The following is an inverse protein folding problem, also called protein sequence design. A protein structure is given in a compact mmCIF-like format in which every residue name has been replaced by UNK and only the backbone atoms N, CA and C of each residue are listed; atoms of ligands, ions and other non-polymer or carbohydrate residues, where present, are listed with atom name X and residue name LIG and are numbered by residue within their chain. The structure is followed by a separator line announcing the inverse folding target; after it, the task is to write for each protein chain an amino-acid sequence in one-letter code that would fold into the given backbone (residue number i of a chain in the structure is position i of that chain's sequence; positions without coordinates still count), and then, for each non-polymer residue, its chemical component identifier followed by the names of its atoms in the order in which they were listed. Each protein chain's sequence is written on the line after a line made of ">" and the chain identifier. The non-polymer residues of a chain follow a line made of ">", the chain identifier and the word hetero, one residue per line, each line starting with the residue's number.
data_IF_379849851223
#
_entry.id   IF_379849851223
#
_cell.length_a   1.000
_cell.length_b   1.000
_cell.length_c   1.000
_cell.angle_alpha   90.00
_cell.angle_beta   90.00
_cell.angle_gamma   90.00
#
_symmetry.space_group_name_H-M   'P 1'
#
loop_
_entity.id
_entity.type
_entity.pdbx_description
1 polymer ?
#
# COMPACT_ATOMS: atom_id res chain seq x y z
N UNK A 1 5.40 -24.87 34.20
CA UNK A 1 6.75 -25.74 32.64
C UNK A 1 6.12 -25.27 31.40
N UNK A 2 6.92 -24.10 30.88
CA UNK A 2 6.22 -23.09 29.85
C UNK A 2 6.59 -24.11 28.99
N UNK A 3 5.80 -24.97 27.90
CA UNK A 3 6.38 -24.58 26.50
C UNK A 3 6.29 -23.72 25.36
N UNK A 4 7.16 -22.63 25.42
CA UNK A 4 7.05 -22.51 23.81
C UNK A 4 6.89 -22.98 22.81
N UNK A 5 6.40 -23.65 21.94
CA UNK A 5 6.27 -23.71 20.59
C UNK A 5 6.57 -22.70 19.96
N UNK A 6 8.57 -23.01 19.67
CA UNK A 6 8.66 -22.01 18.37
C UNK A 6 8.18 -22.36 17.28
N UNK A 7 6.87 -22.11 16.45
CA UNK A 7 6.87 -22.63 14.88
C UNK A 7 8.32 -22.04 14.17
N UNK A 8 8.94 -22.97 13.68
CA UNK A 8 10.21 -22.71 12.71
C UNK A 8 9.47 -21.71 11.66
N UNK A 9 10.02 -20.46 11.77
CA UNK A 9 10.20 -19.83 10.77
C UNK A 9 9.99 -19.58 9.22
N UNK A 10 10.60 -20.71 8.98
CA UNK A 10 11.23 -21.55 7.20
C UNK A 10 9.56 -22.03 6.64
N UNK A 11 8.92 -22.35 7.43
CA UNK A 11 7.90 -23.20 7.13
C UNK A 11 6.82 -22.72 5.98
N UNK A 12 6.55 -21.11 5.75
CA UNK A 12 5.22 -20.68 5.25
C UNK A 12 5.46 -20.10 3.85
N UNK A 13 6.57 -20.52 3.27
CA UNK A 13 7.01 -20.18 2.23
C UNK A 13 8.01 -21.35 1.39
N UNK A 14 8.07 -22.23 2.36
CA UNK A 14 9.10 -23.32 1.95
C UNK A 14 9.30 -24.97 1.54
N UNK A 15 9.24 -25.21 0.55
CA UNK A 15 8.70 -26.35 -0.51
C UNK A 15 8.83 -27.95 0.29
N UNK A 16 8.69 -27.87 1.16
CA UNK A 16 8.86 -29.61 1.60
C UNK A 16 7.41 -29.77 1.85
N UNK A 17 6.26 -28.87 1.82
CA UNK A 17 4.82 -29.81 1.46
C UNK A 17 4.77 -29.96 0.17
N UNK A 18 4.81 -31.46 -0.66
CA UNK A 18 4.78 -32.21 -1.71
C UNK A 18 3.09 -32.41 -1.89
N UNK A 19 1.92 -32.64 -0.33
CA UNK A 19 0.90 -32.51 -0.67
C UNK A 19 -0.10 -30.86 -0.62
N UNK A 20 0.45 -29.96 -0.40
CA UNK A 20 -0.19 -28.73 -0.23
C UNK A 20 -0.24 -28.00 -1.51
N UNK A 21 -1.07 -27.78 -1.93
CA UNK A 21 -1.87 -27.02 -3.48
C UNK A 21 -0.54 -25.78 -3.80
N UNK A 22 -0.14 -25.33 -4.45
CA UNK A 22 0.40 -24.11 -4.91
C UNK A 22 -0.30 -22.60 -4.44
N UNK A 23 0.44 -22.23 -3.31
CA UNK A 23 -0.25 -20.89 -2.38
C UNK A 23 -0.42 -19.83 -3.37
N UNK A 24 -1.66 -18.93 -3.37
CA UNK A 24 -1.93 -17.78 -4.31
C UNK A 24 -1.75 -16.74 -3.34
N UNK A 25 -0.29 -15.84 -3.90
CA UNK A 25 -0.48 -14.28 -3.02
C UNK A 25 -1.05 -13.58 -3.45
N UNK A 26 -1.66 -12.68 -2.53
CA UNK A 26 -2.57 -11.59 -2.59
C UNK A 26 -2.07 -10.26 -1.92
N UNK A 27 -1.23 -9.46 -3.24
CA UNK A 27 -0.37 -7.84 -2.38
C UNK A 27 -1.30 -6.92 -2.28
N UNK A 28 -1.42 -5.77 -1.16
CA UNK A 28 -1.60 -5.08 -0.86
C UNK A 28 -0.62 -3.84 -2.00
N UNK A 29 -0.85 -2.92 -2.83
CA UNK A 29 -0.02 -2.12 -3.25
C UNK A 29 0.25 -0.77 -2.98
N UNK A 30 -0.82 -0.13 -2.07
CA UNK A 30 -0.16 1.33 -1.00
C UNK A 30 0.12 1.30 0.25
N UNK A 31 1.63 1.61 0.43
CA UNK A 31 2.18 1.11 1.51
C UNK A 31 3.15 -0.21 1.00
N UNK A 32 2.75 -0.93 0.65
CA UNK A 32 2.99 -2.27 0.67
C UNK A 32 4.75 -2.37 -0.67
N UNK A 33 4.07 -1.96 -1.84
CA UNK A 33 4.62 -2.08 -3.36
C UNK A 33 5.46 -1.08 -3.88
N UNK A 34 4.84 0.14 -3.11
CA UNK A 34 4.77 1.38 -3.74
C UNK A 34 6.00 2.52 -2.65
N UNK A 35 5.86 2.10 -1.18
CA UNK A 35 6.72 2.63 -0.34
C UNK A 35 7.30 2.06 0.95
N UNK A 36 7.46 0.82 0.19
CA UNK A 36 8.53 -0.89 0.87
C UNK A 36 7.79 -0.60 2.28
N UNK A 37 6.89 -0.59 3.27
CA UNK A 37 6.59 -0.82 4.28
C UNK A 37 6.16 0.72 4.97
N UNK A 38 6.65 1.81 4.33
CA UNK A 38 6.42 3.11 5.17
C UNK A 38 4.80 3.60 4.53
N UNK A 39 4.49 3.81 5.68
CA UNK A 39 3.26 4.27 6.02
C UNK A 39 3.14 5.67 5.06
N UNK A 40 2.17 5.86 3.83
CA UNK A 40 1.93 6.92 2.96
C UNK A 40 2.29 8.25 4.06
N UNK A 41 1.56 8.92 5.05
CA UNK A 41 1.47 9.89 5.65
C UNK A 41 2.90 10.68 6.16
N UNK A 42 3.96 9.36 6.64
CA UNK A 42 5.02 9.12 7.11
C UNK A 42 6.43 9.93 5.73
N UNK A 43 6.06 8.56 4.60
CA UNK A 43 6.55 8.89 3.18
C UNK A 43 6.58 10.35 2.46
N UNK A 44 5.22 10.94 2.75
CA UNK A 44 4.74 12.62 2.10
C UNK A 44 5.87 13.16 3.55
N UNK A 45 5.84 13.13 4.64
CA UNK A 45 6.11 14.02 5.54
C UNK A 45 7.86 14.11 5.92
N UNK A 46 8.49 12.83 4.93
CA UNK A 46 9.66 12.72 4.74
C UNK A 46 9.97 13.85 3.61
N UNK A 47 9.17 13.76 2.40
CA UNK A 47 9.50 14.37 1.05
C UNK A 47 9.49 15.71 1.39
N UNK A 48 8.43 16.04 2.35
CA UNK A 48 8.30 17.64 2.84
C UNK A 48 9.68 18.08 3.86
N UNK A 49 10.26 17.11 4.68
CA UNK A 49 11.51 17.83 5.07
C UNK A 49 12.56 17.75 4.13
N UNK A 50 12.56 16.86 3.36
CA UNK A 50 13.86 17.19 2.01
C UNK A 50 13.71 18.07 0.84
N UNK A 51 12.39 18.80 0.31
CA UNK A 51 12.27 19.27 0.08
C UNK A 51 11.93 20.89 0.35
N UNK A 52 12.75 21.09 2.33
CA UNK A 52 12.83 22.07 2.83
C UNK A 52 11.29 22.93 3.09
N UNK A 53 10.50 22.32 2.90
CA UNK A 53 8.98 23.01 3.36
C UNK A 53 9.01 23.49 5.09
N UNK A 54 8.51 24.84 5.42
CA UNK A 54 8.30 25.18 6.68
C UNK A 54 7.59 24.82 7.14
N UNK A 55 7.03 23.54 7.25
CA UNK A 55 5.02 23.22 8.45
C UNK A 55 5.60 22.54 9.90
N UNK A 56 5.05 22.47 10.27
CA UNK A 56 5.20 21.48 11.48
C UNK A 56 4.47 19.98 11.18
N UNK A 57 5.24 19.42 11.87
CA UNK A 57 4.08 17.73 11.71
C UNK A 57 2.72 17.77 11.74
N UNK A 58 2.29 18.48 12.59
CA UNK A 58 0.76 18.51 13.34
C UNK A 58 -0.18 19.11 11.52
N UNK A 59 0.53 20.76 11.30
CA UNK A 59 0.39 21.17 10.19
C UNK A 59 0.34 20.25 9.18
N UNK A 60 0.86 19.50 8.51
CA UNK A 60 1.30 18.60 7.69
C UNK A 60 0.33 17.09 7.63
N UNK A 61 0.42 17.12 9.25
CA UNK A 61 -0.69 15.97 9.47
C UNK A 61 -1.93 16.33 9.15
N UNK A 62 -2.89 17.62 9.72
CA UNK A 62 -3.95 18.26 9.09
C UNK A 62 -4.33 18.38 7.65
N UNK A 63 -3.09 18.51 6.98
CA UNK A 63 -3.57 18.84 5.05
C UNK A 63 -3.12 17.84 4.86
N UNK A 64 -2.47 16.47 5.22
CA UNK A 64 -2.38 14.77 4.88
C UNK A 64 -3.95 14.31 4.72
N UNK A 65 -4.71 14.50 5.66
CA UNK A 65 -6.25 13.82 6.34
C UNK A 65 -6.50 14.87 5.59
N UNK A 66 -6.69 15.85 5.30
CA UNK A 66 -8.04 17.10 4.69
C UNK A 66 -7.79 16.22 2.98
N UNK A 67 -6.43 16.43 2.40
CA UNK A 67 -6.34 15.46 0.94
C UNK A 67 -7.33 13.78 0.94
N UNK A 68 -6.72 13.19 1.87
CA UNK A 68 -7.05 12.14 1.93
C UNK A 68 -9.05 11.91 1.59
N UNK A 69 -9.32 12.44 2.56
CA UNK A 69 -10.97 12.93 2.80
C UNK A 69 -11.55 13.17 1.73
N UNK A 70 -10.94 14.18 0.99
CA UNK A 70 -11.24 15.05 -0.09
C UNK A 70 -11.05 14.08 -1.39
N UNK A 71 -10.36 13.20 -1.76
CA UNK A 71 -9.78 12.45 -2.58
C UNK A 71 -10.83 10.99 -2.58
N UNK A 72 -11.18 10.61 -1.58
CA UNK A 72 -12.05 9.55 -0.95
C UNK A 72 -13.66 10.23 -1.31
N UNK A 73 -13.66 11.52 -0.64
CA UNK A 73 -15.36 12.21 -1.26
C UNK A 73 -15.67 12.12 -2.78
N UNK A 74 -14.50 12.64 -3.26
CA UNK A 74 -15.34 13.60 -4.03
C UNK A 74 -14.23 12.72 -5.39
N UNK A 75 -15.03 12.27 -6.70
CA UNK A 75 -14.23 11.68 -7.96
C UNK A 75 -13.15 12.65 -8.57
N UNK A 76 -12.35 13.31 -7.94
CA UNK A 76 -11.36 14.01 -8.69
C UNK A 76 -10.24 13.32 -9.43
N UNK A 77 -9.50 11.86 -9.15
CA UNK A 77 -9.01 11.23 -9.52
C UNK A 77 -10.04 10.88 -10.56
N UNK A 78 -9.43 10.76 -11.82
CA UNK A 78 -10.05 10.14 -13.00
C UNK A 78 -9.51 8.92 -13.69
N UNK A 79 -10.28 8.00 -14.00
CA UNK A 79 -9.99 6.13 -13.97
C UNK A 79 -8.60 6.19 -15.42
N UNK A 80 -8.30 7.03 -16.12
CA UNK A 80 -7.20 7.51 -17.09
C UNK A 80 -5.89 7.89 -16.52
N UNK A 81 -5.91 8.55 -14.90
CA UNK A 81 -4.81 9.34 -14.71
C UNK A 81 -3.72 8.05 -14.08
N UNK A 82 -2.61 8.47 -14.22
CA UNK A 82 -1.23 8.24 -14.04
C UNK A 82 -1.11 8.05 -12.89
N UNK A 83 -0.49 7.60 -12.14
CA UNK A 83 0.56 7.28 -10.73
C UNK A 83 0.59 9.29 -10.52
N UNK A 84 1.54 9.96 -11.72
CA UNK A 84 2.07 11.41 -11.49
C UNK A 84 0.68 12.35 -11.30
N UNK A 85 0.23 11.94 -12.21
CA UNK A 85 -1.36 12.84 -11.75
C UNK A 85 -1.60 12.75 -10.87
N UNK A 86 -2.38 11.51 -10.48
CA UNK A 86 -3.19 11.28 -9.27
C UNK A 86 -2.11 11.83 -7.88
N UNK A 87 -0.70 11.79 -8.31
CA UNK A 87 0.04 12.84 -6.87
C UNK A 87 0.14 14.00 -7.24
N UNK A 88 0.28 14.64 -8.28
CA UNK A 88 -0.38 15.83 -8.32
C UNK A 88 -1.44 16.25 -7.62
N UNK A 89 -2.25 15.78 -8.24
CA UNK A 89 -3.75 16.15 -7.71
C UNK A 89 -4.02 16.03 -6.24
N UNK A 90 -3.19 15.28 -5.15
CA UNK A 90 -2.86 15.06 -4.28
C UNK A 90 -2.26 16.37 -3.40
N UNK A 91 -0.94 16.58 -4.14
CA UNK A 91 -0.29 17.62 -3.58
C UNK A 91 -0.82 18.94 -3.51
N UNK A 92 -1.59 19.10 -5.15
CA UNK A 92 -2.32 20.17 -5.04
C UNK A 92 -3.26 20.77 -3.89
N UNK A 93 -4.16 20.01 -3.30
CA UNK A 93 -5.05 19.83 -1.95
C UNK A 93 -4.57 19.80 -1.28
N UNK A 94 -3.21 19.29 -0.51
CA UNK A 94 -2.56 19.10 0.58
C UNK A 94 -1.91 20.68 0.47
N UNK A 95 -1.73 21.48 -0.72
CA UNK A 95 -0.42 22.67 -0.38
C UNK A 95 -1.60 23.82 -0.55
N UNK A 96 -2.88 23.86 -1.14
CA UNK A 96 -3.77 24.47 -0.59
C UNK A 96 -4.50 24.51 0.45
N UNK A 97 -4.79 23.69 1.32
CA UNK A 97 -5.01 23.53 2.76
C UNK A 97 -4.17 24.43 3.54
N UNK A 98 -2.99 24.23 2.88
CA UNK A 98 -1.83 25.28 4.14
C UNK A 98 -1.97 26.39 3.14
N UNK A 99 -1.98 26.79 2.39
CA UNK A 99 -2.05 27.89 1.98
C UNK A 99 -3.49 28.79 2.52
N UNK A 100 -4.65 28.33 2.49
CA UNK A 100 -6.43 28.60 2.72
C UNK A 100 -5.58 28.85 4.42
N UNK A 101 -5.11 27.82 5.37
CA UNK A 101 -4.38 28.27 6.87
C UNK A 101 -3.65 29.06 7.24
N UNK A 102 -3.25 29.96 6.08
CA UNK A 102 -1.80 30.79 6.02
C UNK A 102 -0.69 30.26 6.87
N UNK A 103 -0.49 28.95 6.25
CA UNK A 103 0.69 28.30 6.86
C UNK A 103 1.58 28.19 5.88
N UNK A 104 1.35 28.29 4.38
CA UNK A 104 2.06 28.32 2.89
C UNK A 104 1.95 30.01 2.42
N UNK A 105 2.73 30.40 2.04
CA UNK A 105 2.90 32.01 1.84
C UNK A 105 1.74 31.67 0.19
N UNK A 106 0.70 32.41 0.01
CA UNK A 106 -0.39 33.04 -1.18
C UNK A 106 0.73 33.37 -2.11
N UNK A 107 1.57 32.09 -2.53
CA UNK A 107 2.71 32.79 -3.73
C UNK A 107 2.02 31.84 -4.77
N UNK A 108 1.70 32.12 -5.78
CA UNK A 108 1.07 31.00 -6.94
C UNK A 108 2.72 30.03 -7.71
N UNK A 109 3.37 31.30 -8.07
CA UNK A 109 4.57 30.53 -8.71
C UNK A 109 5.32 29.79 -7.50
N UNK A 110 5.58 30.23 -6.57
CA UNK A 110 6.49 28.89 -5.29
C UNK A 110 5.27 28.28 -5.25
N UNK A 111 4.05 28.00 -4.67
CA UNK A 111 3.29 26.96 -4.55
C UNK A 111 3.76 26.00 -6.17
N UNK A 112 3.08 26.50 -7.16
CA UNK A 112 3.86 25.32 -8.53
C UNK A 112 5.24 24.60 -8.31
N UNK A 113 6.06 25.22 -8.23
CA UNK A 113 7.43 25.11 -7.69
C UNK A 113 7.62 24.34 -6.84
N UNK A 114 7.01 24.05 -5.75
CA UNK A 114 7.01 23.65 -4.47
C UNK A 114 6.41 21.97 -4.91
N UNK A 115 5.05 22.34 -5.76
CA UNK A 115 4.61 20.66 -5.96
C UNK A 115 5.07 20.18 -6.73
N UNK A 116 5.55 20.39 -7.71
CA UNK A 116 6.48 20.00 -9.02
C UNK A 116 7.60 19.25 -8.72
N UNK A 117 8.06 19.65 -7.46
CA UNK A 117 9.67 19.15 -6.46
C UNK A 117 9.19 18.34 -6.01
N UNK A 118 7.66 18.38 -5.08
CA UNK A 118 7.07 17.13 -4.34
C UNK A 118 6.76 16.12 -5.08
N UNK A 119 6.17 16.18 -6.06
CA UNK A 119 5.60 15.32 -7.11
C UNK A 119 7.32 14.62 -8.15
N UNK A 120 7.90 15.13 -8.25
CA UNK A 120 9.36 15.10 -8.53
C UNK A 120 10.51 13.61 -7.59
N UNK A 121 10.48 13.78 -6.57
CA UNK A 121 10.82 13.47 -5.57
C UNK A 121 9.69 12.58 -4.91
N UNK A 122 8.85 12.58 -4.82
CA UNK A 122 7.76 11.11 -4.30
C UNK A 122 7.76 10.39 -5.56
N UNK A 123 7.57 10.17 -6.65
CA UNK A 123 7.69 9.53 -7.87
C UNK A 123 8.76 9.00 -8.06
N UNK A 124 10.06 9.34 -8.41
CA UNK A 124 11.52 9.26 -8.16
C UNK A 124 11.57 7.63 -6.88
N UNK A 125 10.86 8.16 -5.83
CA UNK A 125 11.31 7.23 -4.63
C UNK A 125 10.33 6.10 -4.69
N UNK A 126 8.67 6.52 -5.24
CA UNK A 126 7.89 5.14 -5.54
C UNK A 126 8.66 4.10 -6.85
N UNK A 127 8.86 4.91 -7.79
CA UNK A 127 9.36 4.57 -8.73
C UNK A 127 10.81 3.17 -8.26
N UNK A 128 11.48 3.75 -7.70
CA UNK A 128 12.87 2.94 -7.06
C UNK A 128 12.11 1.98 -6.05
N UNK A 129 11.27 2.13 -5.11
CA UNK A 129 10.60 0.65 -4.46
C UNK A 129 10.17 0.12 -5.38
N UNK A 130 9.54 0.60 -6.59
CA UNK A 130 8.53 -0.44 -6.99
C UNK A 130 9.44 -1.36 -7.96
N UNK A 131 10.55 -1.11 -8.82
CA UNK A 131 11.61 -1.56 -8.86
C UNK A 131 12.17 -2.37 -8.18
N UNK A 132 12.02 -2.65 -7.11
CA UNK A 132 12.53 -3.57 -6.07
C UNK A 132 11.97 -4.52 -5.88
N UNK A 133 10.47 -4.30 -5.57
CA UNK A 133 9.12 -4.85 -5.09
C UNK A 133 8.99 -6.38 -6.40
N UNK A 134 9.13 -5.49 -7.92
CA UNK A 134 8.80 -6.06 -9.01
C UNK A 134 10.16 -7.23 -9.06
N UNK A 135 11.16 -7.20 -8.81
CA UNK A 135 12.19 -8.17 -8.61
C UNK A 135 11.72 -9.22 -8.17
N UNK A 136 11.08 -8.80 -6.76
CA UNK A 136 10.26 -9.73 -5.52
C UNK A 136 9.37 -10.73 -6.63
N UNK A 137 8.44 -9.82 -7.12
CA UNK A 137 7.19 -10.67 -7.93
C UNK A 137 7.54 -11.06 -8.86
N UNK A 138 8.53 -10.78 -9.81
CA UNK A 138 9.07 -11.78 -10.49
C UNK A 138 9.23 -13.02 -10.57
N UNK A 139 10.04 -13.29 -9.30
CA UNK A 139 10.80 -14.45 -8.73
C UNK A 139 9.31 -15.22 -8.09
N UNK A 140 8.22 -14.79 -7.27
CA UNK A 140 7.37 -15.65 -6.99
C UNK A 140 6.07 -15.27 -7.74
N UNK A 141 6.10 -15.35 -9.03
CA UNK A 141 5.09 -15.36 -10.17
C UNK A 141 5.69 -16.78 -10.89
N UNK A 142 7.25 -17.45 -10.39
CA UNK A 142 7.68 -18.71 -11.20
C UNK A 142 6.96 -19.67 -10.60
N UNK A 143 6.27 -19.74 -9.13
CA UNK A 143 6.23 -20.65 -8.24
C UNK A 143 4.62 -20.14 -8.04
N UNK A 144 4.07 -18.89 -8.01
CA UNK A 144 2.95 -18.98 -7.14
C UNK A 144 1.66 -17.84 -8.09
N UNK A 145 0.79 -18.14 -8.32
CA UNK A 145 -0.05 -17.08 -8.71
C UNK A 145 -0.07 -15.94 -8.31
N UNK A 146 -0.51 -14.75 -8.38
CA UNK A 146 -0.38 -13.09 -7.85
C UNK A 146 -1.31 -12.11 -7.94
N UNK A 147 -2.14 -12.18 -6.83
CA UNK A 147 -3.27 -11.22 -7.10
C UNK A 147 -2.88 -9.76 -6.50
N UNK A 148 -3.88 -8.77 -6.86
CA UNK A 148 -3.87 -7.58 -6.01
C UNK A 148 -5.14 -7.01 -5.45
N UNK A 149 -4.58 -6.91 -4.10
CA UNK A 149 -5.98 -5.96 -3.55
C UNK A 149 -5.86 -4.59 -3.11
N UNK A 150 -6.46 -3.70 -3.24
CA UNK A 150 -6.00 -1.88 -2.91
C UNK A 150 -7.13 -1.35 -2.45
N UNK A 151 -7.00 -0.55 -1.88
CA UNK A 151 -7.59 0.54 -1.67
C UNK A 151 -6.67 2.05 -2.56
N UNK A 152 -7.73 2.15 -3.47
CA UNK A 152 -7.25 3.11 -4.55
C UNK A 152 -8.50 3.81 -5.20
N UNK A 153 -7.88 4.73 -5.74
CA UNK A 153 -8.79 5.92 -6.88
C UNK A 153 -10.07 5.40 -8.15
N UNK A 154 -9.31 3.76 -8.07
CA UNK A 154 -10.58 3.52 -10.07
C UNK A 154 -9.32 3.92 -11.00
N UNK A 155 -8.09 3.86 -10.61
CA UNK A 155 -7.10 3.84 -12.42
C UNK A 155 -5.59 3.38 -11.62
N UNK A 156 -6.09 2.05 -10.99
CA UNK A 156 -5.12 0.43 -10.58
C UNK A 156 -4.56 0.18 -12.03
N UNK A 157 -5.53 0.32 -12.75
CA UNK A 157 -4.98 -0.59 -14.18
C UNK A 157 -4.00 0.12 -14.90
N UNK A 158 -4.17 1.59 -14.64
CA UNK A 158 -3.48 2.74 -15.64
C UNK A 158 -2.11 2.94 -14.49
N UNK A 159 -2.01 2.67 -13.39
CA UNK A 159 -0.91 3.00 -12.33
C UNK A 159 0.27 1.48 -12.56
N UNK A 160 -0.61 0.42 -12.31
CA UNK A 160 0.20 -0.72 -12.93
C UNK A 160 0.75 -0.80 -14.28
N UNK A 161 -0.08 -0.47 -15.26
CA UNK A 161 0.69 -0.09 -17.06
C UNK A 161 2.02 0.97 -16.85
N UNK A 162 1.92 2.13 -15.88
CA UNK A 162 2.92 2.56 -15.83
C UNK A 162 3.89 2.74 -15.40
N UNK A 163 3.90 1.66 -14.45
CA UNK A 163 4.98 1.29 -13.80
C UNK A 163 5.38 -0.42 -14.46
N UNK A 164 4.75 -1.00 -15.38
CA UNK A 164 5.33 -2.21 -15.75
C UNK A 164 4.95 -3.09 -15.34
N UNK A 165 3.81 -3.24 -14.18
CA UNK A 165 3.62 -4.68 -13.47
C UNK A 165 2.17 -5.49 -13.63
N UNK A 166 1.26 -4.58 -14.61
CA UNK A 166 0.29 -5.42 -15.34
C UNK A 166 0.36 -7.06 -15.67
N UNK A 167 1.29 -6.77 -16.23
CA UNK A 167 0.87 -8.55 -16.17
C UNK A 167 2.15 -9.57 -15.32
N UNK A 168 1.84 -9.03 -14.06
CA UNK A 168 2.50 -9.71 -12.83
C UNK A 168 1.27 -10.29 -12.44
N UNK A 169 0.30 -9.67 -12.00
CA UNK A 169 -1.15 -9.70 -11.75
C UNK A 169 -1.94 -10.43 -12.18
N UNK A 170 -2.68 -11.53 -11.84
CA UNK A 170 -3.70 -12.52 -12.25
C UNK A 170 -5.04 -11.69 -12.58
N UNK A 171 -5.22 -11.19 -11.05
CA UNK A 171 -6.27 -10.12 -10.60
C UNK A 171 -6.54 -9.10 -10.03
N UNK A 172 -6.92 -7.93 -10.45
CA UNK A 172 -6.96 -6.63 -9.75
C UNK A 172 -7.78 -6.40 -8.74
N UNK A 173 -8.29 -6.24 -7.37
CA UNK A 173 -9.80 -6.11 -6.68
C UNK A 173 -9.58 -4.91 -6.12
N UNK A 174 -9.80 -3.83 -7.04
CA UNK A 174 -9.75 -2.09 -6.33
C UNK A 174 -10.90 -1.43 -5.73
N UNK A 175 -10.58 -0.81 -4.96
CA UNK A 175 -12.02 -0.61 -3.81
C UNK A 175 -12.81 -0.03 -4.54
N UNK A 176 -12.25 1.50 -5.15
CA UNK A 176 -13.86 2.06 -5.71
C UNK A 176 -14.20 1.49 -7.03
N UNK A 177 -13.84 0.31 -7.18
CA UNK A 177 -13.88 -0.50 -8.74
C UNK A 177 -14.94 -1.14 -8.22
N UNK A 178 -14.39 -2.15 -6.65
CA UNK A 178 -15.79 -3.35 -6.40
C UNK A 178 -16.71 -2.56 -5.14
N UNK A 179 -16.73 -1.61 -4.47
CA UNK A 179 -17.32 -0.35 -4.11
C UNK A 179 -16.85 -0.98 -2.31
N UNK A 180 -16.20 -1.79 -2.11
CA UNK A 180 -15.50 -2.32 -0.79
C UNK A 180 -14.55 -1.82 -0.82
N UNK A 181 -14.53 -1.17 0.55
CA UNK A 181 -13.00 -1.02 0.55
C UNK A 181 -12.08 -1.38 2.10
N UNK A 182 -11.28 -1.63 2.36
CA UNK A 182 -10.20 -2.45 3.58
C UNK A 182 -10.34 -0.95 4.40
N UNK A 183 -10.77 -1.55 6.15
CA UNK A 183 -10.77 -3.13 6.45
C UNK A 183 -11.84 -3.77 6.61
N UNK A 184 -13.00 -3.04 5.60
CA UNK A 184 -14.35 -4.54 5.79
C UNK A 184 -13.39 -5.89 4.72
N UNK A 185 -13.51 -7.02 5.62
CA UNK A 185 -12.92 -8.16 4.80
C UNK A 185 -13.85 -8.53 3.72
N UNK A 186 -14.81 -8.63 3.45
CA UNK A 186 -16.13 -8.16 1.89
C UNK A 186 -15.02 -8.37 1.10
N UNK A 187 -13.90 -7.15 0.68
CA UNK A 187 -12.88 -6.67 -0.42
C UNK A 187 -11.62 -7.92 -0.31
N UNK A 188 -11.63 -9.22 0.67
CA UNK A 188 -10.55 -10.28 0.61
C UNK A 188 -11.44 -11.20 -0.05
N UNK A 189 -12.52 -11.11 0.63
CA UNK A 189 -13.88 -12.86 -0.05
C UNK A 189 -13.87 -12.54 -1.54
N UNK A 190 -14.15 -11.09 -1.95
CA UNK A 190 -13.82 -10.79 -3.71
C UNK A 190 -12.95 -11.01 -3.85
N UNK A 191 -11.67 -10.89 -3.74
CA UNK A 191 -10.33 -10.91 -3.82
C UNK A 191 -10.05 -12.49 -4.39
N UNK A 192 -10.22 -13.58 -3.24
CA UNK A 192 -10.30 -14.72 -3.22
C UNK A 192 -11.02 -15.34 -4.15
N UNK A 193 -12.16 -14.86 -3.88
CA UNK A 193 -13.33 -15.45 -4.98
C UNK A 193 -12.67 -15.19 -6.77
N UNK A 194 -12.35 -13.81 -6.87
CA UNK A 194 -11.65 -13.75 -8.39
C UNK A 194 -10.53 -14.22 -8.30
N UNK A 195 -9.88 -14.95 -7.74
CA UNK A 195 -8.83 -16.08 -8.12
C UNK A 195 -9.19 -17.60 -7.76
N UNK A 196 -10.59 -17.47 -7.95
CA UNK A 196 -11.24 -18.83 -7.93
C UNK A 196 -10.13 -19.80 -6.89
N UNK A 197 -9.89 -19.26 -5.48
CA UNK A 197 -9.12 -20.03 -4.62
C UNK A 197 -10.25 -20.12 -3.30
N UNK A 198 -9.80 -21.07 -2.59
CA UNK A 198 -9.98 -21.00 -0.99
C UNK A 198 -9.27 -20.45 -0.23
N UNK A 199 -9.76 -19.67 0.73
CA UNK A 199 -9.05 -18.57 1.87
C UNK A 199 -8.02 -19.18 2.63
N UNK A 200 -7.79 -20.26 2.72
CA UNK A 200 -6.77 -20.71 3.56
C UNK A 200 -5.42 -21.24 2.18
N UNK A 201 -5.75 -21.74 1.20
CA UNK A 201 -4.51 -21.52 0.18
C UNK A 201 -4.06 -20.14 -0.37
N UNK A 202 -4.90 -19.06 -0.08
CA UNK A 202 -4.05 -17.44 -0.01
C UNK A 202 -3.68 -17.00 0.81
N UNK A 203 -2.35 -16.10 0.58
CA UNK A 203 -1.54 -15.90 1.27
C UNK A 203 -1.79 -14.19 1.26
N UNK A 204 -2.21 -13.40 2.17
CA UNK A 204 -2.52 -11.85 1.67
C UNK A 204 -1.02 -10.90 2.62
N UNK A 205 -0.62 -10.10 1.45
CA UNK A 205 0.91 -9.62 2.09
C UNK A 205 0.48 -7.95 2.12
N UNK A 206 0.73 -7.08 2.92
CA UNK A 206 0.29 -5.95 3.09
C UNK A 206 0.85 -4.96 4.71
N UNK A 207 1.13 -4.42 4.36
CA UNK A 207 1.82 -3.20 5.61
C UNK A 207 0.93 -2.81 6.45
N UNK A 208 -0.43 -2.70 6.33
CA UNK A 208 -1.27 -1.96 7.77
C UNK A 208 -2.01 -3.24 8.40
N UNK A 209 -1.15 -3.80 9.46
CA UNK A 209 -1.90 -4.50 10.18
C UNK A 209 -3.40 -4.53 10.21
N UNK A 210 -4.46 -3.04 10.93
CA UNK A 210 -5.51 -2.98 10.80
C UNK A 210 -6.46 -3.17 9.37
N UNK A 211 -5.90 -2.55 8.56
CA UNK A 211 -6.00 -2.61 6.90
C UNK A 211 -6.45 -3.80 6.21
N UNK A 212 -4.96 -4.78 6.40
CA UNK A 212 -4.56 -5.97 5.71
C UNK A 212 -4.80 -7.13 6.23
N UNK A 213 -3.95 -7.18 7.60
CA UNK A 213 -3.43 -8.44 8.82
C UNK A 213 -4.55 -9.05 8.97
N UNK A 214 -5.11 -8.03 9.58
CA UNK A 214 -6.71 -8.31 10.83
C UNK A 214 -7.86 -8.67 9.44
N UNK A 215 -8.04 -7.79 8.55
CA UNK A 215 -9.24 -8.36 8.52
C UNK A 215 -9.11 -9.47 6.78
N UNK A 216 -7.92 -9.85 6.52
CA UNK A 216 -7.59 -11.05 5.96
C UNK A 216 -7.50 -12.11 6.87
N UNK A 217 -7.12 -12.27 7.87
CA UNK A 217 -7.14 -13.34 8.54
C UNK A 217 -8.53 -13.40 9.10
N UNK A 218 -9.68 -12.44 9.42
CA UNK A 218 -10.63 -12.91 10.06
C UNK A 218 -11.27 -13.63 8.53
N UNK A 219 -10.75 -13.75 7.43
CA UNK A 219 -11.60 -14.58 6.11
C UNK A 219 -11.33 -15.85 6.06
N UNK A 220 -10.18 -16.45 6.85
CA UNK A 220 -9.40 -17.77 7.01
C UNK A 220 -7.94 -17.24 6.08
N UNK A 221 -8.02 -16.37 5.51
CA UNK A 221 -6.49 -16.39 4.51
C UNK A 221 -4.92 -16.18 5.76
N UNK A 222 -4.27 -16.53 4.95
CA UNK A 222 -2.97 -16.62 5.98
C UNK A 222 -2.38 -15.38 5.65
N UNK A 223 -1.64 -14.70 5.95
CA UNK A 223 -1.01 -13.63 6.20
C UNK A 223 0.41 -13.27 6.58
N UNK A 224 1.06 -11.97 5.88
CA UNK A 224 2.48 -12.01 6.06
C UNK A 224 2.33 -10.10 6.07
N UNK A 225 2.80 -9.84 7.55
CA UNK A 225 2.96 -8.68 7.37
C UNK A 225 4.26 -7.99 7.36
N UNK A 226 3.99 -6.86 6.48
CA UNK A 226 5.24 -6.33 5.94
C UNK A 226 5.40 -5.04 6.92
N UNK A 227 6.18 -5.35 8.43
CA UNK A 227 6.36 -4.08 9.27
C UNK A 227 7.05 -3.01 8.84
N UNK A 228 6.65 -1.73 8.58
CA UNK A 228 7.33 -0.75 8.01
C UNK A 228 7.03 -0.04 9.44
N UNK A 229 7.33 1.47 9.19
CA UNK A 229 7.31 2.51 9.47
C UNK A 229 5.90 3.20 9.30
N UNK A 230 5.22 2.82 10.62
CA UNK A 230 3.37 2.89 10.67
C UNK A 230 3.34 4.77 10.96
N UNK A 231 2.20 5.23 10.82
CA UNK A 231 1.48 6.34 11.22
C UNK A 231 1.74 6.80 12.84
N UNK A 232 0.99 5.47 13.57
CA UNK A 232 1.43 5.71 14.94
C UNK A 232 2.40 4.57 15.56
N UNK A 233 3.00 4.47 16.80
CA UNK A 233 3.42 3.43 17.29
C UNK A 233 2.72 2.51 17.81
N UNK A 234 1.70 1.76 17.45
CA UNK A 234 0.58 1.23 17.98
C UNK A 234 1.01 -0.27 17.48
N UNK A 235 1.71 -0.78 18.29
CA UNK A 235 1.81 -2.35 18.50
C UNK A 235 0.54 -3.28 18.54
N UNK A 236 -0.11 -3.58 17.88
CA UNK A 236 -1.24 -4.54 18.43
C UNK A 236 -1.15 -5.12 19.95
N UNK A 237 -2.36 -5.48 20.29
CA UNK A 237 -1.99 -5.67 22.07
C UNK A 237 -1.56 -7.49 21.66
N UNK A 238 -2.33 -8.13 20.39
CA UNK A 238 -2.02 -9.51 20.21
C UNK A 238 -2.08 -9.35 18.39
N UNK A 239 -0.79 -10.28 17.74
CA UNK A 239 -0.49 -10.05 16.75
C UNK A 239 -0.71 -11.46 15.93
N UNK A 240 -1.87 -11.16 15.37
CA UNK A 240 -2.65 -12.49 14.23
C UNK A 240 -1.72 -12.73 13.17
N UNK A 241 -0.92 -11.98 12.30
CA UNK A 241 0.18 -12.14 11.22
C UNK A 241 0.72 -13.63 11.43
N UNK A 242 0.59 -14.56 10.60
CA UNK A 242 1.25 -15.81 10.17
C UNK A 242 2.58 -15.68 10.06
N UNK A 243 2.42 -14.35 9.54
CA UNK A 243 4.37 -14.03 9.59
C UNK A 243 4.69 -12.66 9.73
N UNK A 244 5.72 -12.04 9.73
CA UNK A 244 6.34 -10.49 9.91
C UNK A 244 7.60 -10.68 8.96
N UNK A 245 7.55 -9.43 8.46
CA UNK A 245 8.73 -9.53 7.82
C UNK A 245 9.22 -8.01 7.78
N UNK A 246 10.26 -7.50 7.21
CA UNK A 246 10.84 -5.94 7.07
C UNK A 246 11.27 -5.64 5.81
N UNK A 247 11.16 -6.26 4.81
CA UNK A 247 11.37 -6.47 3.27
C UNK A 247 10.55 -7.61 2.64
N UNK A 248 10.51 -7.14 1.31
CA UNK A 248 9.39 -8.04 0.34
C UNK A 248 10.58 -8.91 -0.11
N UNK A 249 11.74 -8.79 0.09
CA UNK A 249 12.93 -9.96 0.07
C UNK A 249 12.72 -11.22 0.92
N UNK A 250 12.53 -10.96 2.32
CA UNK A 250 12.27 -12.11 2.68
C UNK A 250 10.86 -12.87 2.37
N UNK A 251 10.22 -12.69 1.26
CA UNK A 251 9.40 -13.91 0.98
C UNK A 251 10.23 -14.45 -0.31
#
# INVERSE_FOLDING_TARGET
>A
MNNNILVDEETILSSQDSEQGELTLLFDFGGTLDTAGCHWGRFLWYAYKRNEIHVSEEQFREAYVYAERTLDRQNIIQPDFTFRQMLAEKLRIETGFLIDKGRLHDDRRMEVKLRDALVKDLYNSVKTNIMAARKVLERLKKKHRIGLVTNFYGNMSIVLDEFGLSSLFETVTESAVVGVRKPDPQIFRLAVAALRERPENVVVVGDSYAKDILPAHGTGCKTVWLKGEGWTEDAPALCVADRIIKGLDEL
#
